data_IF_260086427028
#
_entry.id   IF_260086427028
#
_cell.length_a   1.000
_cell.length_b   1.000
_cell.length_c   1.000
_cell.angle_alpha   90.00
_cell.angle_beta   90.00
_cell.angle_gamma   90.00
#
_symmetry.space_group_name_H-M   'P 1'
#
loop_
_entity.id
_entity.type
_entity.pdbx_description
1 polymer ?
#
# COMPACT_ATOMS: atom_id res chain seq x y z
N UNK A 1 32.53 24.59 -12.13
CA UNK A 1 32.25 23.79 -11.03
C UNK A 1 31.23 23.30 -10.17
N UNK A 2 30.65 24.19 -9.86
CA UNK A 2 29.25 24.17 -8.78
C UNK A 2 28.55 23.18 -9.40
N UNK A 3 28.26 23.81 -11.07
CA UNK A 3 26.78 23.93 -11.58
C UNK A 3 27.46 21.95 -12.41
N UNK A 4 28.22 21.32 -12.31
CA UNK A 4 28.44 20.22 -12.83
C UNK A 4 27.99 19.56 -11.89
N UNK A 5 28.41 19.58 -10.32
CA UNK A 5 28.72 18.70 -9.35
C UNK A 5 26.64 18.87 -8.60
N UNK A 6 25.89 20.08 -9.32
CA UNK A 6 24.40 19.64 -9.53
C UNK A 6 24.14 18.93 -10.22
N UNK A 7 24.11 19.28 -11.86
CA UNK A 7 23.76 17.83 -12.34
C UNK A 7 24.07 16.76 -12.53
N UNK A 8 25.51 16.49 -11.79
CA UNK A 8 25.77 15.33 -11.04
C UNK A 8 24.40 14.49 -10.44
N UNK A 9 24.21 14.87 -9.07
CA UNK A 9 23.48 15.11 -7.94
C UNK A 9 22.01 14.73 -8.79
N UNK A 10 21.54 15.70 -9.45
CA UNK A 10 20.22 15.73 -10.08
C UNK A 10 19.93 14.39 -11.17
N UNK A 11 21.08 14.04 -11.80
CA UNK A 11 21.15 12.79 -12.59
C UNK A 11 21.27 11.36 -11.48
N UNK A 12 21.63 11.66 -10.60
CA UNK A 12 21.65 10.33 -10.18
C UNK A 12 20.72 10.13 -9.26
N UNK A 13 19.85 11.35 -9.16
CA UNK A 13 18.72 11.43 -8.40
C UNK A 13 17.34 10.74 -9.24
N UNK A 14 17.83 10.41 -10.88
CA UNK A 14 16.44 9.85 -11.93
C UNK A 14 16.80 8.88 -12.11
N UNK A 15 17.78 7.85 -11.85
CA UNK A 15 18.00 6.42 -11.34
C UNK A 15 17.17 5.96 -10.10
N UNK A 16 16.49 6.29 -9.62
CA UNK A 16 15.67 6.18 -8.14
C UNK A 16 14.51 5.14 -9.15
N UNK A 17 14.86 3.72 -9.21
CA UNK A 17 13.78 2.97 -9.73
C UNK A 17 12.91 3.08 -9.33
N UNK A 18 11.36 3.65 -9.99
CA UNK A 18 10.04 3.62 -9.93
C UNK A 18 9.68 2.18 -9.50
N UNK A 19 9.41 1.83 -7.99
CA UNK A 19 8.92 0.38 -8.14
C UNK A 19 7.15 0.85 -8.90
N UNK A 20 6.97 -0.49 -9.78
CA UNK A 20 5.65 -0.22 -9.75
C UNK A 20 4.73 -0.90 -9.69
N UNK A 21 3.46 -0.90 -9.29
CA UNK A 21 2.23 -1.51 -8.71
C UNK A 21 1.59 -1.52 -10.14
N UNK A 22 1.80 -2.60 -10.56
CA UNK A 22 0.82 -3.46 -11.79
C UNK A 22 -0.23 -3.24 -11.75
N UNK A 23 -0.63 -4.29 -10.46
CA UNK A 23 -2.17 -4.41 -10.72
C UNK A 23 -2.94 -4.92 -9.30
N UNK A 24 -3.77 -4.61 -9.15
CA UNK A 24 -4.33 -4.57 -7.35
C UNK A 24 -5.64 -6.03 -7.66
N UNK A 25 -5.44 -6.93 -7.05
CA UNK A 25 -6.66 -8.02 -6.73
C UNK A 25 -7.47 -8.21 -5.23
N UNK A 26 -8.60 -8.03 -5.55
CA UNK A 26 -9.22 -7.35 -4.31
C UNK A 26 -10.53 -9.12 -4.30
N UNK A 27 -11.01 -9.42 -3.39
CA UNK A 27 -12.05 -10.35 -2.80
C UNK A 27 -12.64 -10.22 -1.69
N UNK A 28 -13.73 -9.96 -1.39
CA UNK A 28 -14.49 -9.84 -0.02
C UNK A 28 -14.18 -9.16 0.76
N UNK A 29 -13.33 -7.43 0.18
CA UNK A 29 -12.77 -6.68 0.69
C UNK A 29 -13.46 -5.21 0.64
N UNK A 30 -14.23 -4.83 1.71
CA UNK A 30 -15.36 -3.76 2.04
C UNK A 30 -16.39 -3.95 0.75
N UNK A 31 -16.37 -2.95 -0.46
CA UNK A 31 -17.39 -3.15 -1.15
C UNK A 31 -17.33 -4.01 -2.25
N UNK A 32 -16.22 -4.65 -2.63
CA UNK A 32 -15.69 -6.05 -3.28
C UNK A 32 -16.24 -7.30 -3.02
N UNK A 33 -17.20 -7.26 -3.09
CA UNK A 33 -17.31 -9.20 -2.65
C UNK A 33 -17.10 -10.13 -3.60
N UNK A 34 -17.14 -10.01 -4.76
CA UNK A 34 -16.40 -10.72 -5.72
C UNK A 34 -15.01 -10.58 -6.44
N UNK A 35 -14.24 -11.20 -7.20
CA UNK A 35 -13.22 -10.82 -7.61
C UNK A 35 -13.10 -9.97 -8.24
N UNK A 36 -12.26 -8.94 -7.85
CA UNK A 36 -12.26 -7.68 -8.86
C UNK A 36 -10.57 -7.48 -8.79
N UNK A 37 -10.20 -7.30 -10.20
CA UNK A 37 -9.06 -6.98 -10.65
C UNK A 37 -8.74 -5.72 -11.29
N UNK A 38 -7.71 -4.53 -10.63
CA UNK A 38 -8.02 -3.49 -11.21
C UNK A 38 -5.94 -3.38 -11.69
N UNK A 39 -6.45 -3.15 -12.98
CA UNK A 39 -4.53 -3.01 -13.54
C UNK A 39 -4.19 -1.45 -13.63
N UNK A 40 -2.71 -1.64 -13.75
CA UNK A 40 -2.61 -0.21 -13.80
C UNK A 40 -1.52 0.19 -14.44
N UNK A 41 -1.51 0.00 -15.74
CA UNK A 41 -0.80 0.27 -17.32
C UNK A 41 -0.23 1.01 -17.90
N UNK A 42 -0.45 2.21 -17.05
CA UNK A 42 0.23 3.33 -17.30
C UNK A 42 0.96 4.55 -15.92
N UNK A 43 1.80 5.54 -16.42
CA UNK A 43 2.31 5.97 -15.75
C UNK A 43 1.05 6.78 -13.84
N UNK A 44 1.00 7.53 -14.83
CA UNK A 44 -0.64 7.41 -13.90
C UNK A 44 -1.78 6.97 -14.05
N UNK A 45 -2.58 6.31 -13.20
CA UNK A 45 -4.19 6.27 -13.40
C UNK A 45 -5.05 6.37 -12.48
N UNK A 46 -6.18 6.98 -13.15
CA UNK A 46 -7.22 7.75 -12.36
C UNK A 46 -8.33 6.44 -11.97
N UNK A 47 -9.02 6.35 -10.78
CA UNK A 47 -9.94 5.84 -9.97
C UNK A 47 -11.10 7.29 -10.38
N UNK A 48 -12.06 6.81 -11.21
CA UNK A 48 -13.17 8.05 -11.09
C UNK A 48 -14.59 7.26 -11.03
N UNK A 49 -15.37 7.83 -10.61
CA UNK A 49 -16.89 7.39 -9.72
C UNK A 49 -17.72 7.79 -9.17
N UNK A 50 -19.06 7.36 -9.10
CA UNK A 50 -20.29 8.64 -8.05
C UNK A 50 -19.62 8.20 -6.52
N UNK A 51 -20.02 9.26 -5.64
CA UNK A 51 -20.35 8.94 -4.22
C UNK A 51 -20.49 7.48 -3.58
N UNK A 52 -19.73 6.96 -2.90
CA UNK A 52 -20.02 5.44 -2.03
C UNK A 52 -19.84 4.57 -3.07
N UNK A 53 -19.43 4.80 -4.62
CA UNK A 53 -19.21 3.32 -5.89
C UNK A 53 -17.28 2.78 -5.37
N UNK A 54 -16.83 3.02 -3.73
CA UNK A 54 -15.88 1.77 -3.43
C UNK A 54 -14.62 2.73 -3.86
N UNK A 55 -14.40 4.14 -4.49
CA UNK A 55 -12.85 4.49 -4.88
C UNK A 55 -12.18 4.86 -3.58
N UNK A 56 -12.29 4.86 -2.58
CA UNK A 56 -11.59 4.92 -1.58
C UNK A 56 -11.25 3.69 -0.68
N UNK A 57 -12.17 2.65 -0.48
CA UNK A 57 -11.70 1.09 -0.66
C UNK A 57 -10.77 0.54 -1.35
N UNK A 58 -9.88 0.96 -2.51
CA UNK A 58 -8.77 0.65 -2.94
C UNK A 58 -7.80 1.56 -2.40
N UNK A 59 -7.90 2.58 -1.79
CA UNK A 59 -6.36 2.58 -1.15
C UNK A 59 -6.35 2.54 0.19
N UNK A 60 -7.53 2.08 0.99
CA UNK A 60 -7.96 1.29 2.10
C UNK A 60 -6.68 -0.29 2.18
N UNK A 61 -7.64 -0.83 0.92
CA UNK A 61 -6.47 -2.64 0.74
C UNK A 61 -5.32 -2.05 0.21
N UNK A 62 -4.67 -1.25 -0.20
CA UNK A 62 -3.37 -0.86 -0.54
C UNK A 62 -2.54 -0.52 0.76
N UNK A 63 -3.15 0.15 1.62
CA UNK A 63 -2.55 0.43 2.65
C UNK A 63 -3.07 -0.85 3.51
N UNK A 64 -3.87 -1.38 3.71
CA UNK A 64 -3.82 -2.38 4.75
C UNK A 64 -3.12 -3.89 4.26
N UNK A 65 -3.13 -4.23 3.08
CA UNK A 65 -1.86 -5.35 2.50
C UNK A 65 -0.60 -5.05 3.02
N UNK A 66 0.15 -3.68 3.27
CA UNK A 66 1.05 -3.09 3.52
C UNK A 66 1.16 -2.97 5.19
N UNK A 67 0.34 -3.16 5.93
CA UNK A 67 0.72 -3.28 7.20
C UNK A 67 -0.24 -2.58 8.31
N UNK A 68 -1.11 -1.64 7.04
CA UNK A 68 -2.35 -0.78 8.49
C UNK A 68 -3.17 -2.33 9.43
N UNK A 69 -2.93 -1.41 10.93
CA UNK A 69 -3.51 -2.53 11.50
C UNK A 69 -4.98 -2.05 12.25
N UNK A 70 -4.08 -0.49 11.90
CA UNK A 70 -5.78 0.55 12.34
C UNK A 70 -7.04 0.49 11.50
N UNK A 71 -8.21 -0.14 12.66
CA UNK A 71 -9.52 0.07 12.11
C UNK A 71 -10.01 1.05 11.79
N UNK A 72 -9.89 2.18 12.49
CA UNK A 72 -10.36 3.66 12.25
C UNK A 72 -9.31 4.25 11.11
N UNK A 73 -8.13 3.71 10.95
CA UNK A 73 -7.12 4.16 9.57
C UNK A 73 -7.94 3.50 8.39
N UNK A 74 -8.45 2.52 8.42
CA UNK A 74 -8.96 2.04 7.62
C UNK A 74 -10.34 2.04 6.99
N UNK A 75 -11.24 3.09 8.36
CA UNK A 75 -12.41 3.58 7.93
C UNK A 75 -13.86 2.33 8.32
N UNK A 76 -13.07 1.25 8.77
CA UNK A 76 -13.79 0.00 9.05
C UNK A 76 -14.65 -0.38 10.88
N UNK A 77 -15.73 -0.32 11.19
CA UNK A 77 -16.03 -0.66 12.35
C UNK A 77 -15.60 -0.49 13.67
N UNK A 78 -15.48 -1.48 14.52
CA UNK A 78 -14.76 -2.03 15.57
C UNK A 78 -13.70 -2.81 15.66
N UNK A 79 -13.95 -4.06 14.36
CA UNK A 79 -12.73 -4.93 14.64
C UNK A 79 -12.39 -4.75 12.95
N UNK A 80 -11.28 -5.53 12.92
CA UNK A 80 -10.46 -5.97 11.79
C UNK A 80 -11.60 -7.32 10.47
N UNK A 81 -12.38 -7.88 11.16
CA UNK A 81 -12.96 -8.77 10.31
C UNK A 81 -14.10 -7.75 9.40
N UNK A 82 -14.46 -6.19 10.39
CA UNK A 82 -15.28 -5.48 9.41
C UNK A 82 -15.34 -5.33 8.31
N UNK A 83 -13.98 -5.38 7.94
CA UNK A 83 -13.02 -5.27 6.19
C UNK A 83 -14.02 -6.27 5.60
N UNK A 84 -14.27 -7.36 5.71
CA UNK A 84 -15.03 -8.18 4.81
C UNK A 84 -16.02 -8.01 4.90
N UNK A 85 -16.47 -8.09 3.34
CA UNK A 85 -18.09 -7.76 2.73
C UNK A 85 -19.19 -8.48 3.45
N UNK A 86 -19.87 -7.48 4.52
CA UNK A 86 -20.88 -7.82 4.94
C UNK A 86 -22.41 -8.36 4.66
N UNK A 87 -22.44 -8.28 3.52
CA UNK A 87 -23.64 -8.55 2.84
C UNK A 87 -24.45 -7.39 2.33
N UNK A 88 -25.50 -7.31 1.30
CA UNK A 88 -26.14 -6.18 0.53
C UNK A 88 -27.58 -6.72 0.42
N UNK A 89 -28.40 -6.00 0.64
CA UNK A 89 -29.82 -6.16 -0.30
C UNK A 89 -29.81 -7.37 -1.10
N UNK A 90 -28.83 -7.23 -2.19
CA UNK A 90 -28.86 -8.02 -3.31
C UNK A 90 -27.67 -9.61 -3.21
N UNK A 91 -26.68 -9.12 -1.45
CA UNK A 91 -25.31 -10.32 -2.09
C UNK A 91 -25.55 -11.02 -0.21
N UNK A 92 -25.07 -12.06 -0.28
CA UNK A 92 -25.23 -12.83 1.08
C UNK A 92 -23.65 -12.03 1.62
N UNK A 93 -23.71 -12.11 3.02
CA UNK A 93 -22.11 -11.87 3.35
C UNK A 93 -20.83 -12.75 3.02
N UNK A 94 -19.67 -12.57 2.70
CA UNK A 94 -18.68 -13.63 2.85
C UNK A 94 -17.66 -13.39 4.20
N UNK A 95 -17.10 -14.69 4.09
CA UNK A 95 -16.39 -15.49 4.83
C UNK A 95 -15.28 -15.26 5.18
N UNK A 96 -14.64 -14.44 3.98
CA UNK A 96 -12.92 -13.85 4.06
C UNK A 96 -12.99 -12.81 3.28
N UNK A 97 -11.92 -12.12 3.25
CA UNK A 97 -11.35 -11.05 2.56
C UNK A 97 -10.04 -11.22 2.21
N UNK A 98 -9.51 -10.85 0.94
CA UNK A 98 -8.02 -11.55 0.28
C UNK A 98 -7.74 -9.93 -0.18
N UNK A 99 -6.69 -9.59 -0.57
CA UNK A 99 -6.32 -8.58 -1.02
C UNK A 99 -4.74 -8.64 -1.87
N UNK A 100 -4.20 -8.74 -2.80
CA UNK A 100 -3.02 -9.04 -3.38
C UNK A 100 -2.53 -8.25 -4.38
N UNK A 101 -1.41 -7.19 -3.76
CA UNK A 101 -0.45 -6.39 -4.54
C UNK A 101 0.49 -6.93 -5.03
N UNK A 102 0.31 -6.56 -6.78
CA UNK A 102 1.70 -6.97 -7.54
C UNK A 102 2.19 -5.92 -8.08
N UNK A 103 3.59 -6.25 -7.52
CA UNK A 103 4.63 -5.49 -8.09
C UNK A 103 5.34 -5.74 -9.32
N UNK A 104 5.46 -4.62 -9.89
CA UNK A 104 7.14 -4.84 -11.62
C UNK A 104 8.10 -4.97 -10.18
N UNK A 105 9.18 -5.92 -10.62
CA UNK A 105 10.24 -6.19 -9.95
C UNK A 105 11.43 -6.47 -11.46
N UNK A 106 11.19 -5.94 -12.97
CA UNK A 106 12.05 -5.88 -13.69
C UNK A 106 13.43 -5.37 -13.35
N UNK A 107 13.17 -4.43 -12.71
CA UNK A 107 14.19 -3.92 -12.24
C UNK A 107 15.36 -3.95 -11.04
N UNK A 108 14.57 -5.26 -9.92
CA UNK A 108 15.36 -5.54 -9.01
C UNK A 108 15.19 -4.86 -7.90
N UNK A 109 14.14 -3.05 -7.64
CA UNK A 109 13.78 -2.86 -6.66
C UNK A 109 13.76 -4.29 -5.27
N UNK A 110 13.10 -4.90 -5.18
CA UNK A 110 12.72 -5.61 -4.74
C UNK A 110 14.05 -7.01 -4.74
N UNK A 111 14.87 -7.04 -3.53
CA UNK A 111 16.12 -7.97 -3.31
C UNK A 111 15.37 -9.50 -3.48
N UNK A 112 15.27 -9.90 -4.88
CA UNK A 112 14.13 -11.37 -5.24
C UNK A 112 14.49 -11.44 -6.73
N UNK A 113 14.81 -12.92 -6.75
CA UNK A 113 14.59 -13.15 -8.71
C UNK A 113 13.58 -12.84 -9.68
N UNK A 114 12.86 -12.65 -8.71
CA UNK A 114 11.03 -12.80 -9.17
C UNK A 114 11.42 -11.80 -10.13
N UNK A 115 10.94 -11.77 -11.51
CA UNK A 115 10.10 -10.26 -12.32
C UNK A 115 8.90 -9.92 -11.47
N UNK A 116 8.03 -10.33 -11.00
CA UNK A 116 6.68 -9.87 -10.47
C UNK A 116 6.54 -10.19 -8.67
N UNK A 117 6.53 -9.39 -7.72
CA UNK A 117 6.63 -9.64 -6.31
C UNK A 117 4.63 -9.43 -6.24
N UNK A 118 3.85 -10.95 -5.94
CA UNK A 118 3.64 -10.23 -5.04
C UNK A 118 3.26 -10.49 -3.34
N UNK A 119 2.23 -9.58 -2.93
CA UNK A 119 2.33 -9.22 -1.43
C UNK A 119 0.59 -9.40 -1.01
N UNK A 120 0.16 -10.78 -0.16
CA UNK A 120 -1.33 -10.91 -0.31
C UNK A 120 -1.70 -11.04 1.32
N UNK A 121 -2.09 -10.40 1.68
CA UNK A 121 -2.96 -10.56 2.78
C UNK A 121 -4.41 -10.85 3.04
N UNK A 122 -4.46 -11.88 4.08
CA UNK A 122 -6.14 -12.65 3.88
C UNK A 122 -6.65 -12.38 5.34
N UNK A 123 -8.31 -12.08 5.46
CA UNK A 123 -8.47 -12.64 6.86
C UNK A 123 -10.13 -13.50 6.69
N UNK A 124 -9.97 -14.11 7.70
CA UNK A 124 -11.24 -15.01 7.50
C UNK A 124 -12.18 -14.64 8.43
N UNK A 125 -13.13 -14.42 8.58
CA UNK A 125 -14.87 -14.17 9.68
C UNK A 125 -14.56 -14.85 10.87
N UNK A 126 -13.97 -16.56 10.57
CA UNK A 126 -14.39 -17.36 11.63
C UNK A 126 -13.79 -17.26 12.81
N UNK A 127 -11.94 -16.61 12.84
CA UNK A 127 -11.31 -16.61 13.49
C UNK A 127 -10.70 -15.35 13.82
N UNK A 128 -11.14 -14.00 13.09
CA UNK A 128 -10.53 -13.06 12.46
C UNK A 128 -9.08 -12.94 12.97
N UNK A 129 -8.66 -13.61 12.16
CA UNK A 129 -7.14 -14.01 11.99
C UNK A 129 -6.20 -13.65 10.48
N UNK A 130 -5.56 -12.75 11.00
CA UNK A 130 -4.30 -12.35 9.64
C UNK A 130 -3.88 -13.34 9.15
N UNK A 131 -3.47 -13.97 7.73
CA UNK A 131 -2.99 -14.46 6.99
C UNK A 131 -1.73 -13.72 6.19
N UNK A 132 -0.46 -13.81 5.86
CA UNK A 132 -0.08 -12.80 5.19
C UNK A 132 1.05 -13.68 4.12
N UNK A 133 1.29 -13.51 2.87
CA UNK A 133 2.07 -14.07 1.63
C UNK A 133 2.94 -13.40 0.88
N UNK A 134 4.19 -13.52 0.77
CA UNK A 134 5.14 -13.24 -0.61
C UNK A 134 5.06 -14.39 -1.54
N UNK A 135 4.79 -13.78 -2.65
CA UNK A 135 4.98 -14.94 -3.48
C UNK A 135 4.24 -16.48 -3.74
N UNK A 136 2.72 -16.18 -3.20
CA UNK A 136 2.25 -17.14 -2.27
C UNK A 136 2.81 -17.82 -0.97
N UNK A 137 4.12 -17.78 -1.02
CA UNK A 137 4.76 -18.31 0.28
C UNK A 137 4.18 -17.83 1.58
N UNK A 138 3.79 -18.48 2.54
CA UNK A 138 3.00 -17.57 3.87
C UNK A 138 4.06 -17.21 4.47
N UNK A 139 3.92 -15.79 5.25
CA UNK A 139 5.20 -15.09 5.52
C UNK A 139 4.88 -14.69 6.75
N UNK A 140 4.89 -13.20 7.83
CA UNK A 140 4.32 -12.80 8.85
C UNK A 140 4.61 -11.49 8.52
N UNK A 141 3.76 -10.42 9.02
CA UNK A 141 3.76 -9.07 8.88
C UNK A 141 5.29 -8.39 8.91
N UNK A 142 6.05 -8.98 9.58
CA UNK A 142 7.39 -8.07 9.60
C UNK A 142 7.98 -8.73 8.47
N UNK A 143 8.16 -9.29 7.72
CA UNK A 143 8.37 -10.13 6.62
C UNK A 143 7.73 -8.94 5.51
N UNK A 144 6.81 -8.80 5.53
CA UNK A 144 6.08 -7.64 4.18
C UNK A 144 6.67 -6.35 4.80
N UNK A 145 6.75 -5.72 5.84
CA UNK A 145 7.09 -4.89 6.74
C UNK A 145 8.60 -4.93 5.66
N UNK A 146 9.55 -5.43 6.68
CA UNK A 146 10.88 -5.54 6.10
C UNK A 146 11.10 -4.95 4.08
N UNK A 147 10.44 -6.16 3.29
CA UNK A 147 10.07 -5.95 2.44
C UNK A 147 10.08 -4.39 1.47
N UNK A 148 8.90 -4.17 2.36
CA UNK A 148 8.71 -2.73 1.57
C UNK A 148 9.61 -1.61 2.27
N UNK A 149 10.07 -1.75 2.86
CA UNK A 149 10.82 -0.58 4.09
C UNK A 149 12.11 -0.32 2.69
N UNK A 150 12.55 -0.76 2.19
CA UNK A 150 13.82 -0.77 1.28
C UNK A 150 13.12 -0.10 -0.05
N UNK A 151 11.97 -0.15 -0.08
CA UNK A 151 11.19 0.51 -1.57
C UNK A 151 10.97 1.89 -1.23
N UNK A 152 10.81 2.30 -0.09
CA UNK A 152 10.04 3.53 0.28
C UNK A 152 8.02 3.58 0.67
N UNK A 153 7.75 2.51 0.36
CA UNK A 153 6.33 2.24 0.66
C UNK A 153 5.80 1.53 2.35
N UNK A 154 6.38 1.86 3.26
CA UNK A 154 6.19 1.88 4.83
C UNK A 154 5.04 2.31 4.84
N UNK A 155 4.26 1.29 5.53
CA UNK A 155 2.94 1.99 5.91
C UNK A 155 2.85 3.76 6.64
N UNK A 156 3.85 3.86 6.91
CA UNK A 156 3.85 5.62 7.25
C UNK A 156 4.65 6.39 5.91
N UNK A 157 4.47 5.94 5.41
CA UNK A 157 5.66 6.40 3.47
C UNK A 157 4.53 7.54 3.05
N UNK A 158 5.15 8.54 2.64
CA UNK A 158 4.24 9.83 1.99
C UNK A 158 4.13 9.02 0.29
N UNK A 159 4.46 7.63 0.11
CA UNK A 159 3.88 7.08 -1.12
C UNK A 159 2.20 7.10 -1.53
N UNK A 160 1.57 6.84 0.11
CA UNK A 160 0.30 6.94 0.41
C UNK A 160 -0.20 7.69 1.12
N UNK A 161 -0.89 8.94 0.20
CA UNK A 161 -1.29 9.89 0.78
C UNK A 161 -3.22 9.92 0.93
N UNK A 162 -3.66 10.27 2.16
CA UNK A 162 -5.06 9.58 2.37
C UNK A 162 -5.53 11.02 2.56
N UNK A 163 -6.76 11.18 1.79
CA UNK A 163 -7.34 12.30 2.05
C UNK A 163 -7.68 13.26 2.97
N UNK A 164 -7.27 14.49 2.97
CA UNK A 164 -6.91 14.94 4.41
C UNK A 164 -5.35 15.23 5.21
N UNK A 165 -4.59 14.62 4.63
CA UNK A 165 -2.96 14.71 5.11
C UNK A 165 -2.71 15.59 4.17
N UNK A 166 -2.51 16.14 3.50
CA UNK A 166 -1.97 17.53 2.57
C UNK A 166 -2.08 18.27 3.25
N UNK A 167 -3.52 18.63 4.18
CA UNK A 167 -3.59 19.71 5.05
C UNK A 167 -3.06 19.91 5.70
N UNK A 168 -3.43 19.10 6.68
CA UNK A 168 -2.72 18.76 8.12
C UNK A 168 -0.86 18.74 7.74
N UNK A 169 -0.30 17.88 6.63
CA UNK A 169 1.35 18.31 6.47
C UNK A 169 1.58 19.86 6.44
N UNK A 170 0.63 20.23 5.59
CA UNK A 170 1.27 21.97 5.47
C UNK A 170 0.77 23.01 6.55
N UNK A 171 -0.09 22.09 7.68
CA UNK A 171 -0.29 22.89 9.54
C UNK A 171 0.50 22.16 10.22
N UNK A 172 1.47 21.35 9.90
CA UNK A 172 2.19 20.49 10.64
C UNK A 172 3.26 21.48 11.39
N UNK A 173 3.85 21.04 12.18
CA UNK A 173 5.01 21.89 13.16
C UNK A 173 5.80 21.59 12.88
N UNK A 174 7.10 22.10 12.13
CA UNK A 174 8.73 22.12 11.66
C UNK A 174 9.15 20.13 12.06
N UNK A 175 9.05 19.82 13.85
CA UNK A 175 9.40 19.10 14.05
C UNK A 175 9.09 17.61 13.10
N UNK A 176 7.64 18.25 12.69
CA UNK A 176 6.79 16.69 12.80
C UNK A 176 7.21 16.76 11.25
N UNK A 177 7.77 18.08 9.95
CA UNK A 177 7.40 17.95 8.85
C UNK A 177 9.53 17.11 8.77
N UNK A 178 9.93 17.66 10.09
CA UNK A 178 11.33 17.12 9.66
C UNK A 178 11.28 14.88 9.20
N UNK A 179 10.16 14.51 10.33
CA UNK A 179 10.55 13.19 10.21
C UNK A 179 9.80 12.78 8.42
N UNK A 180 9.09 13.58 7.93
CA UNK A 180 8.65 13.08 6.75
C UNK A 180 9.93 13.47 5.53
N UNK A 181 10.59 14.53 5.67
CA UNK A 181 11.88 14.62 5.01
C UNK A 181 12.88 13.56 5.27
N UNK A 182 13.23 12.91 6.10
CA UNK A 182 14.19 12.00 6.76
C UNK A 182 13.29 11.02 5.93
N UNK A 183 12.31 10.73 6.04
CA UNK A 183 11.62 9.17 5.56
C UNK A 183 11.87 9.08 3.68
N UNK A 184 11.22 10.77 2.94
CA UNK A 184 11.93 10.98 1.89
C UNK A 184 12.85 10.86 1.42
N UNK A 185 14.11 11.02 2.28
CA UNK A 185 15.08 10.77 2.16
C UNK A 185 16.08 9.55 2.14
N UNK A 186 15.07 8.74 2.84
CA UNK A 186 15.62 7.16 2.79
C UNK A 186 16.82 7.14 3.83
N UNK A 187 16.45 8.07 5.06
CA UNK A 187 17.08 8.04 5.91
C UNK A 187 16.92 7.27 7.54
N UNK A 188 15.44 6.81 7.44
CA UNK A 188 14.71 6.37 8.29
C UNK A 188 15.36 5.08 8.76
N UNK A 189 15.62 4.55 8.09
CA UNK A 189 16.36 3.27 8.31
C UNK A 189 17.79 3.22 9.18
N UNK A 190 18.21 4.36 9.12
CA UNK A 190 19.49 4.33 10.12
C UNK A 190 18.86 5.11 11.57
N UNK A 191 18.49 5.31 11.47
CA UNK A 191 17.65 5.52 12.82
C UNK A 191 17.30 4.34 13.94
N UNK A 192 17.98 3.39 14.09
CA UNK A 192 18.22 2.20 15.34
C UNK A 192 18.88 2.97 15.81
#
# INVERSE_FOLDING_TARGET
YILRVFFGIIIQLEWRVLMFLKRIELQGFKSFADKTVIQFDQDITGIVGPNGCGKSNVNDAIRWVLGEQSVKSLRSGTNMSDIIFSGSEYRKPVNMARVTLVFDNSTRVFDSDFDEIEITRQILRANNEASYFINKTPCRLKDINDLVMDTGLGKDSLSIITQGNISSFADAKPEDRRSLFEEAAGVAKYKK
#
